data_IF_342196856014
#
_entry.id   IF_342196856014
#
_cell.length_a   1.000
_cell.length_b   1.000
_cell.length_c   1.000
_cell.angle_alpha   90.00
_cell.angle_beta   90.00
_cell.angle_gamma   90.00
#
_symmetry.space_group_name_H-M   'P 1'
#
loop_
_entity.id
_entity.type
_entity.pdbx_description
1 polymer ?
#
# COMPACT_ATOMS: atom_id res chain seq x y z
N UNK A 1 24.49 23.56 40.14
CA UNK A 1 24.32 22.83 38.89
C UNK A 1 23.84 21.79 39.23
N UNK A 2 22.38 21.34 38.81
CA UNK A 2 22.09 20.04 38.56
C UNK A 2 20.99 19.64 37.49
N UNK A 3 21.45 19.25 36.72
CA UNK A 3 20.21 19.14 35.54
C UNK A 3 19.48 17.29 35.79
N UNK A 4 18.59 17.72 35.71
CA UNK A 4 17.91 16.34 36.32
C UNK A 4 17.30 15.94 34.85
N UNK A 5 18.01 15.00 34.50
CA UNK A 5 17.15 14.06 33.42
C UNK A 5 15.91 14.03 33.57
N UNK A 6 15.22 14.55 32.51
CA UNK A 6 13.56 14.19 32.92
C UNK A 6 13.50 13.47 31.30
N UNK A 7 13.11 12.12 31.70
CA UNK A 7 12.58 10.66 30.81
C UNK A 7 11.42 11.42 30.80
N UNK A 8 10.79 12.24 29.86
CA UNK A 8 9.11 11.90 29.37
C UNK A 8 8.78 10.55 29.28
N UNK A 9 7.67 10.51 30.22
CA UNK A 9 6.80 8.48 29.58
C UNK A 9 6.50 9.00 28.21
N UNK A 10 6.71 7.74 28.05
CA UNK A 10 6.49 7.90 26.48
C UNK A 10 4.40 7.36 26.63
N UNK A 11 3.93 7.97 26.40
CA UNK A 11 2.14 7.43 26.50
C UNK A 11 2.10 6.90 24.71
N UNK A 12 2.14 5.42 24.83
CA UNK A 12 1.74 4.96 24.37
C UNK A 12 0.33 4.73 24.78
N UNK A 13 -0.64 5.69 23.97
CA UNK A 13 -2.02 5.36 24.05
C UNK A 13 -2.53 5.22 22.79
N UNK A 14 -2.67 3.87 22.59
CA UNK A 14 -3.45 2.30 21.39
C UNK A 14 -4.78 2.99 21.88
N UNK A 15 -5.32 3.79 21.17
CA UNK A 15 -6.84 4.43 21.52
C UNK A 15 -7.77 4.12 20.54
N UNK A 16 -8.36 2.95 20.57
CA UNK A 16 -9.32 2.61 19.35
C UNK A 16 -10.42 3.45 18.66
N UNK A 17 -10.47 3.15 17.25
CA UNK A 17 -11.76 3.16 16.50
C UNK A 17 -12.58 4.57 17.02
N UNK A 18 -12.71 5.70 15.95
CA UNK A 18 -13.95 6.23 16.10
C UNK A 18 -14.50 6.59 14.33
N UNK A 19 -15.40 6.08 14.26
CA UNK A 19 -15.91 5.56 13.00
C UNK A 19 -17.07 7.09 12.65
N UNK A 20 -17.00 7.80 11.56
CA UNK A 20 -18.00 8.52 11.18
C UNK A 20 -17.06 9.90 11.32
N UNK A 21 -17.03 10.77 10.01
CA UNK A 21 -16.73 12.09 9.56
C UNK A 21 -16.60 12.41 8.33
N UNK A 22 -17.01 12.95 7.43
CA UNK A 22 -16.96 13.40 5.91
C UNK A 22 -15.39 13.39 6.04
N UNK A 23 -14.90 13.11 5.17
CA UNK A 23 -13.74 13.14 4.49
C UNK A 23 -14.09 13.89 3.60
N UNK A 24 -14.51 15.27 3.34
CA UNK A 24 -14.22 16.59 2.07
C UNK A 24 -12.72 16.47 1.89
N UNK A 25 -12.87 15.93 0.86
CA UNK A 25 -11.86 15.84 -0.34
C UNK A 25 -11.56 17.50 -0.54
N UNK A 26 -10.20 17.57 -0.14
CA UNK A 26 -9.24 18.27 -0.63
C UNK A 26 -8.21 17.66 -1.30
N UNK A 27 -8.83 17.76 -3.05
CA UNK A 27 -7.64 17.18 -4.04
C UNK A 27 -6.16 18.17 -3.61
N UNK A 28 -5.56 17.84 -2.97
CA UNK A 28 -4.04 17.98 -3.09
C UNK A 28 -3.35 17.17 -4.60
N UNK A 29 -3.48 18.13 -5.80
CA UNK A 29 -2.44 17.73 -6.82
C UNK A 29 -1.20 17.33 -5.94
N UNK A 30 -0.26 16.09 -5.82
CA UNK A 30 0.89 16.07 -5.87
C UNK A 30 1.35 16.43 -7.32
N UNK A 31 2.10 17.29 -6.90
CA UNK A 31 3.26 18.45 -8.23
C UNK A 31 4.58 17.07 -7.96
N UNK A 32 4.81 16.44 -8.54
CA UNK A 32 5.89 15.51 -8.24
C UNK A 32 7.45 16.49 -7.74
N UNK A 33 7.37 17.02 -6.69
CA UNK A 33 8.61 17.53 -6.36
C UNK A 33 10.11 16.78 -6.25
N UNK A 34 10.58 17.01 -7.25
CA UNK A 34 11.92 16.65 -7.47
C UNK A 34 12.99 16.64 -6.16
N UNK A 35 12.37 17.08 -5.44
CA UNK A 35 13.50 16.96 -3.96
C UNK A 35 13.03 16.17 -2.61
N UNK A 36 12.94 14.83 -3.26
CA UNK A 36 13.25 13.84 -2.27
C UNK A 36 14.99 13.83 -1.40
N UNK A 37 14.45 14.42 -0.13
CA UNK A 37 15.52 14.44 1.00
C UNK A 37 16.37 13.08 0.75
N UNK A 38 17.53 13.31 0.57
CA UNK A 38 18.72 11.59 0.68
C UNK A 38 18.37 10.59 1.37
N UNK A 39 17.57 10.91 2.79
CA UNK A 39 16.71 9.37 3.06
C UNK A 39 15.75 8.89 2.49
N UNK A 40 14.98 9.48 1.11
CA UNK A 40 13.96 9.34 0.69
C UNK A 40 14.25 8.81 -0.74
N UNK A 41 15.93 8.56 -1.01
CA UNK A 41 16.35 7.71 -2.20
C UNK A 41 16.32 5.93 -1.89
N UNK A 42 15.53 4.87 -2.72
CA UNK A 42 15.49 3.87 -2.30
C UNK A 42 16.64 2.99 -3.83
N UNK A 43 17.77 3.12 -3.43
CA UNK A 43 18.30 2.39 -4.21
C UNK A 43 17.96 0.81 -4.85
N UNK A 44 17.24 0.64 -5.83
CA UNK A 44 16.49 -0.92 -6.09
C UNK A 44 17.87 -1.47 -6.63
N UNK A 45 17.65 -2.97 -6.73
CA UNK A 45 18.89 -3.65 -7.64
C UNK A 45 18.59 -3.61 -9.18
N UNK A 46 19.90 -3.69 -9.69
CA UNK A 46 19.41 -3.51 -11.96
C UNK A 46 18.80 -5.01 -11.61
N UNK A 47 18.47 -5.95 -11.07
CA UNK A 47 17.24 -6.76 -11.04
C UNK A 47 16.09 -6.53 -10.65
N UNK A 48 15.97 -6.13 -9.60
CA UNK A 48 14.51 -5.31 -8.83
C UNK A 48 14.13 -4.50 -10.02
N UNK A 49 14.33 -3.44 -11.16
CA UNK A 49 14.61 -2.61 -12.10
C UNK A 49 14.01 -3.80 -13.28
N UNK A 50 14.55 -4.56 -13.61
CA UNK A 50 14.30 -5.54 -14.41
C UNK A 50 13.45 -6.37 -14.33
N UNK A 51 12.79 -6.85 -12.87
CA UNK A 51 11.52 -7.26 -13.22
C UNK A 51 10.66 -6.26 -13.07
N UNK A 52 10.72 -4.73 -12.73
CA UNK A 52 9.62 -3.91 -12.83
C UNK A 52 8.89 -3.40 -14.36
N UNK A 53 10.03 -3.92 -15.42
CA UNK A 53 9.85 -4.32 -16.86
C UNK A 53 8.67 -5.34 -17.07
N UNK A 54 8.69 -6.06 -16.28
CA UNK A 54 7.86 -7.19 -16.64
C UNK A 54 6.61 -7.32 -16.55
N UNK A 55 5.92 -5.94 -15.80
CA UNK A 55 4.78 -5.66 -15.49
C UNK A 55 4.32 -4.91 -16.43
N UNK A 56 3.20 -4.88 -17.04
CA UNK A 56 2.23 -3.89 -17.43
C UNK A 56 1.96 -2.71 -17.07
N UNK A 57 3.18 -1.89 -16.25
CA UNK A 57 2.08 -1.12 -15.42
C UNK A 57 1.20 0.16 -15.94
N UNK A 58 0.89 -0.10 -17.18
CA UNK A 58 -0.67 0.74 -17.59
C UNK A 58 -1.63 0.83 -16.63
N UNK A 59 -2.16 2.14 -16.01
CA UNK A 59 -3.13 2.65 -15.43
C UNK A 59 -4.40 2.28 -15.92
N UNK A 60 -5.38 1.42 -16.45
CA UNK A 60 -6.51 1.76 -16.94
C UNK A 60 -7.64 2.26 -16.10
N UNK A 61 -7.67 3.21 -16.15
CA UNK A 61 -8.88 4.39 -15.24
C UNK A 61 -10.17 4.36 -15.78
N UNK A 62 -10.60 3.66 -17.04
CA UNK A 62 -11.75 3.79 -17.82
C UNK A 62 -11.99 2.19 -17.03
N UNK A 63 -11.32 0.93 -16.99
CA UNK A 63 -11.51 -0.35 -15.84
C UNK A 63 -11.83 -0.14 -14.56
N UNK A 64 -11.25 1.11 -13.81
CA UNK A 64 -11.35 1.08 -12.87
C UNK A 64 -12.26 1.74 -12.49
N UNK A 65 -12.91 2.38 -13.04
CA UNK A 65 -14.84 3.57 -13.28
C UNK A 65 -15.42 2.44 -13.56
N UNK A 66 -15.51 1.38 -14.39
CA UNK A 66 -16.54 0.26 -14.86
C UNK A 66 -16.84 -0.45 -13.49
N UNK A 67 -15.75 -0.83 -13.35
CA UNK A 67 -15.85 -2.18 -11.94
C UNK A 67 -16.05 -1.20 -10.61
N UNK A 68 -15.46 0.30 -10.12
CA UNK A 68 -16.76 0.81 -8.90
C UNK A 68 -17.81 0.96 -9.62
N UNK A 69 -18.42 0.91 -10.66
CA UNK A 69 -19.95 1.59 -10.71
C UNK A 69 -20.59 -0.10 -10.73
N UNK A 70 -20.13 -1.39 -11.22
CA UNK A 70 -20.77 -2.53 -10.73
C UNK A 70 -20.67 -3.19 -9.69
N UNK A 71 -19.49 -2.44 -8.14
CA UNK A 71 -19.61 -2.78 -7.03
C UNK A 71 -20.69 -2.03 -6.48
N UNK A 72 -20.86 -0.47 -6.91
CA UNK A 72 -21.48 0.48 -6.20
C UNK A 72 -23.60 -0.29 -6.31
N UNK A 73 -23.54 -0.62 -7.97
CA UNK A 73 -24.57 -1.27 -8.52
C UNK A 73 -25.01 -2.91 -8.34
N UNK A 74 -24.20 -3.73 -6.89
CA UNK A 74 -24.21 -4.95 -6.59
C UNK A 74 -24.11 -5.81 -7.75
N UNK A 75 -23.77 -5.41 -9.02
CA UNK A 75 -23.64 -6.56 -9.99
C UNK A 75 -22.30 -7.54 -9.96
N UNK A 76 -21.35 -6.46 -9.04
CA UNK A 76 -20.26 -7.69 -9.11
C UNK A 76 -20.20 -9.05 -8.16
N UNK A 77 -20.02 -9.70 -8.49
CA UNK A 77 -20.28 -10.94 -7.78
C UNK A 77 -19.22 -11.66 -7.43
N UNK A 78 -18.69 -11.46 -6.43
CA UNK A 78 -17.52 -12.41 -5.51
C UNK A 78 -17.34 -13.85 -5.75
N UNK A 79 -16.31 -14.05 -6.62
CA UNK A 79 -15.76 -15.62 -6.86
C UNK A 79 -15.09 -16.28 -5.81
N UNK A 80 -15.42 -17.01 -4.67
CA UNK A 80 -14.75 -17.18 -3.56
C UNK A 80 -13.50 -18.24 -3.83
N UNK A 81 -13.71 -19.19 -4.95
CA UNK A 81 -12.92 -20.42 -5.33
C UNK A 81 -11.32 -19.35 -5.94
N UNK A 82 -12.09 -18.32 -7.11
CA UNK A 82 -10.83 -17.43 -7.57
C UNK A 82 -9.68 -17.16 -6.29
N UNK A 83 -10.51 -16.01 -5.17
CA UNK A 83 -9.92 -15.81 -4.08
C UNK A 83 -8.80 -16.39 -3.70
N UNK A 84 -9.33 -18.00 -3.03
CA UNK A 84 -8.53 -18.45 -2.71
C UNK A 84 -7.44 -18.66 -2.93
N UNK A 85 -7.60 -19.67 -4.61
CA UNK A 85 -6.13 -20.25 -5.31
C UNK A 85 -5.14 -19.02 -5.66
N UNK A 86 -5.40 -17.67 -5.68
CA UNK A 86 -4.72 -16.61 -5.63
C UNK A 86 -4.17 -16.56 -4.19
N UNK A 87 -4.59 -17.10 -3.12
CA UNK A 87 -4.30 -16.70 -2.07
C UNK A 87 -3.12 -17.83 -2.09
N UNK A 88 -3.43 -18.99 -2.19
CA UNK A 88 -2.75 -20.25 -2.10
C UNK A 88 -1.27 -19.75 -2.85
N UNK A 89 -1.58 -19.28 -4.48
CA UNK A 89 -0.23 -18.94 -5.50
C UNK A 89 0.75 -18.24 -4.66
N UNK A 90 -0.18 -17.03 -4.04
CA UNK A 90 0.75 -15.95 -3.50
C UNK A 90 1.62 -16.20 -2.09
N UNK A 91 0.78 -17.27 -1.21
CA UNK A 91 1.47 -17.72 -0.56
C UNK A 91 2.76 -18.87 -1.21
N UNK A 92 2.38 -19.74 -1.87
CA UNK A 92 3.43 -20.52 -2.53
C UNK A 92 4.68 -19.53 -2.82
N UNK A 93 4.43 -18.54 -3.78
CA UNK A 93 5.42 -17.57 -4.43
C UNK A 93 6.20 -17.01 -3.55
N UNK A 94 5.25 -16.33 -1.78
CA UNK A 94 6.59 -15.99 -0.81
C UNK A 94 6.99 -17.09 -0.01
N UNK A 95 6.57 -18.01 -0.13
CA UNK A 95 7.82 -19.75 0.48
C UNK A 95 8.35 -19.57 -0.50
N UNK A 96 8.07 -19.62 -1.57
CA UNK A 96 9.40 -20.53 -2.53
C UNK A 96 10.12 -19.91 -2.21
N UNK A 97 10.22 -17.90 -2.35
CA UNK A 97 11.43 -17.10 -2.20
C UNK A 97 12.45 -17.73 -1.08
N UNK A 98 11.88 -17.57 0.27
CA UNK A 98 11.89 -17.79 1.63
C UNK A 98 13.44 -19.23 1.86
N UNK A 99 12.65 -20.20 0.90
CA UNK A 99 12.91 -21.15 1.37
C UNK A 99 14.31 -21.74 0.21
N UNK A 100 14.39 -20.70 -1.45
CA UNK A 100 15.35 -20.93 -2.00
C UNK A 100 16.52 -19.67 -1.86
N UNK A 101 16.95 -19.30 -0.45
CA UNK A 101 17.76 -18.61 -0.26
C UNK A 101 18.83 -19.27 0.57
#
# INVERSE_FOLDING_TARGET
MEFKMKIGLLDTTSSANSVNGERKATSQTRTPDSTAEPSAKVQLSAAALAATDSGDGSFDSAKVGRIAQAIRDGDYQVNHEAIADKLISNAQELLGRTYNR
#
